data_IF_127991704187
#
_entry.id   IF_127991704187
#
_cell.length_a   1.000
_cell.length_b   1.000
_cell.length_c   1.000
_cell.angle_alpha   90.00
_cell.angle_beta   90.00
_cell.angle_gamma   90.00
#
_symmetry.space_group_name_H-M   'P 1'
#
loop_
_entity.id
_entity.type
_entity.pdbx_description
1 polymer ?
#
# COMPACT_ATOMS: atom_id res chain seq x y z
N UNK A 1 -0.37 -10.19 7.95
CA UNK A 1 -0.12 -10.86 6.53
C UNK A 1 0.35 -12.15 6.83
N UNK A 2 1.09 -12.71 7.54
CA UNK A 2 1.74 -13.81 8.07
C UNK A 2 0.81 -14.62 8.53
N UNK A 3 0.02 -13.96 9.40
CA UNK A 3 -1.26 -14.58 9.99
C UNK A 3 -2.25 -15.27 9.05
N UNK A 4 -2.57 -14.17 7.98
CA UNK A 4 -3.39 -14.88 6.86
C UNK A 4 -3.21 -15.91 6.41
N UNK A 5 -1.13 -16.11 5.73
CA UNK A 5 -0.90 -17.32 5.13
C UNK A 5 -0.93 -18.68 5.75
N UNK A 6 -0.84 -18.21 7.29
CA UNK A 6 -0.79 -19.64 8.11
C UNK A 6 -2.24 -20.12 8.40
N UNK A 7 -3.54 -19.36 8.42
CA UNK A 7 -5.15 -19.37 8.24
C UNK A 7 -4.94 -20.08 7.02
N UNK A 8 -4.36 -19.30 5.63
CA UNK A 8 -4.60 -20.35 4.61
C UNK A 8 -3.74 -21.91 4.34
N UNK A 9 -3.26 -21.28 5.03
CA UNK A 9 -2.50 -23.29 4.49
C UNK A 9 -2.24 -24.25 5.82
N UNK A 10 -3.60 -24.16 6.57
CA UNK A 10 -4.29 -24.81 7.75
C UNK A 10 -2.66 -25.27 8.74
N UNK A 11 -2.30 -24.64 8.99
CA UNK A 11 -1.21 -24.55 9.82
C UNK A 11 -2.04 -24.32 11.37
N UNK A 12 -2.75 -23.38 11.33
CA UNK A 12 -3.80 -23.45 12.73
C UNK A 12 -4.76 -24.37 12.43
N UNK A 13 -5.18 -24.54 13.63
CA UNK A 13 -6.22 -25.40 14.13
C UNK A 13 -7.68 -24.86 13.51
N UNK A 14 -8.14 -25.98 12.56
CA UNK A 14 -8.91 -25.86 11.81
C UNK A 14 -10.62 -25.14 12.53
N UNK A 15 -10.72 -25.85 13.62
CA UNK A 15 -11.89 -25.39 14.52
C UNK A 15 -11.85 -24.01 14.36
N UNK A 16 -10.37 -23.04 14.92
CA UNK A 16 -10.48 -21.92 14.74
C UNK A 16 -10.78 -20.90 13.32
N UNK A 17 -10.21 -21.22 11.99
CA UNK A 17 -9.85 -20.99 11.23
C UNK A 17 -11.37 -21.15 10.70
N UNK A 18 -11.66 -21.56 10.35
CA UNK A 18 -13.65 -21.74 9.73
C UNK A 18 -14.30 -20.67 9.32
N UNK A 19 -14.62 -20.15 8.62
CA UNK A 19 -15.07 -18.78 7.91
C UNK A 19 -14.75 -17.68 7.97
N UNK A 20 -13.55 -17.46 8.45
CA UNK A 20 -12.64 -16.08 8.77
C UNK A 20 -12.42 -15.79 7.05
N UNK A 21 -11.71 -16.69 6.06
CA UNK A 21 -11.54 -16.58 4.94
C UNK A 21 -12.39 -17.18 3.93
N UNK A 22 -12.76 -16.64 2.82
CA UNK A 22 -13.13 -17.55 1.35
C UNK A 22 -12.28 -16.70 0.46
N UNK A 23 -11.71 -17.82 -0.18
CA UNK A 23 -10.94 -17.94 -1.48
C UNK A 23 -12.44 -17.52 -2.60
N UNK A 24 -11.37 -16.98 -3.77
CA UNK A 24 -12.37 -16.55 -5.20
C UNK A 24 -12.60 -18.17 -5.47
N UNK A 25 -13.57 -18.33 -6.18
CA UNK A 25 -13.76 -19.37 -7.27
C UNK A 25 -12.75 -19.77 -8.48
N UNK A 26 -13.05 -18.27 -8.93
CA UNK A 26 -12.21 -17.55 -10.31
C UNK A 26 -10.54 -17.37 -10.32
N UNK A 27 -10.12 -17.00 -8.81
CA UNK A 27 -8.79 -17.15 -9.10
C UNK A 27 -8.23 -18.17 -7.12
N UNK A 28 -8.15 -18.67 -7.16
CA UNK A 28 -7.53 -19.76 -5.98
C UNK A 28 -6.13 -18.69 -4.96
N UNK A 29 -6.07 -17.80 -5.22
CA UNK A 29 -5.12 -17.26 -4.44
C UNK A 29 -5.53 -15.91 -3.98
N UNK A 30 -6.73 -15.57 -4.27
CA UNK A 30 -7.14 -14.15 -4.14
C UNK A 30 -8.42 -14.70 -3.19
N UNK A 31 -8.34 -13.82 -2.32
CA UNK A 31 -9.71 -13.59 -0.90
C UNK A 31 -10.88 -12.88 -1.75
N UNK A 32 -11.98 -13.13 -1.22
CA UNK A 32 -13.14 -12.49 -1.23
C UNK A 32 -13.28 -11.69 0.04
N UNK A 33 -13.37 -9.87 -0.14
CA UNK A 33 -13.64 -9.03 0.38
C UNK A 33 -15.27 -8.95 0.65
N UNK A 34 -15.62 -9.19 2.35
CA UNK A 34 -16.69 -8.72 2.26
C UNK A 34 -17.21 -7.44 2.38
N UNK A 35 -18.34 -7.25 1.82
CA UNK A 35 -19.04 -6.01 1.76
C UNK A 35 -19.61 -5.80 3.20
N UNK A 36 -18.95 -4.49 3.69
CA UNK A 36 -19.58 -3.61 4.69
C UNK A 36 -19.59 -1.92 4.69
N UNK A 37 -20.40 -1.95 5.04
CA UNK A 37 -21.28 -0.32 5.54
C UNK A 37 -20.19 0.71 6.19
N UNK A 38 -20.05 0.42 7.24
CA UNK A 38 -19.73 0.85 8.08
C UNK A 38 -18.36 0.94 8.26
N UNK A 39 -17.68 2.18 8.61
CA UNK A 39 -15.92 2.19 8.72
C UNK A 39 -15.37 1.02 9.77
N UNK A 40 -15.96 1.08 11.05
CA UNK A 40 -15.48 -0.40 12.36
C UNK A 40 -15.76 -1.30 11.22
N UNK A 41 -16.42 -2.01 11.01
CA UNK A 41 -16.40 -3.14 10.61
C UNK A 41 -14.94 -3.47 9.24
N UNK A 42 -15.08 -2.43 8.36
CA UNK A 42 -13.89 -2.20 7.29
C UNK A 42 -12.45 -2.34 8.03
N UNK A 43 -12.28 -1.98 9.26
CA UNK A 43 -10.99 -1.70 9.69
C UNK A 43 -10.84 -3.30 10.36
N UNK A 44 -11.52 -4.27 10.93
CA UNK A 44 -11.52 -5.72 11.47
C UNK A 44 -10.66 -6.12 10.77
N UNK A 45 -9.48 -7.35 10.93
CA UNK A 45 -8.49 -7.90 10.59
C UNK A 45 -9.12 -8.76 9.00
N UNK A 46 -10.26 -9.29 9.53
CA UNK A 46 -10.69 -10.29 8.40
C UNK A 46 -11.06 -9.72 7.04
N UNK A 47 -11.50 -8.08 6.88
CA UNK A 47 -11.63 -7.16 6.15
C UNK A 47 -10.63 -6.56 5.22
N UNK A 48 -9.89 -6.04 6.32
CA UNK A 48 -8.74 -5.19 6.12
C UNK A 48 -7.83 -5.88 5.23
N UNK A 49 -7.81 -7.24 5.24
CA UNK A 49 -6.13 -8.12 5.41
C UNK A 49 -6.61 -8.53 3.74
N UNK A 50 -7.81 -8.58 3.15
CA UNK A 50 -8.14 -8.89 2.26
C UNK A 50 -7.82 -8.32 0.72
N UNK A 51 -7.88 -6.99 0.93
CA UNK A 51 -7.04 -5.88 0.18
C UNK A 51 -5.45 -6.18 -0.02
N UNK A 52 -4.74 -6.39 1.09
CA UNK A 52 -3.34 -6.12 1.29
C UNK A 52 -3.16 -7.82 0.39
N UNK A 53 -3.69 -8.62 0.50
CA UNK A 53 -3.42 -10.26 0.42
C UNK A 53 -3.90 -10.04 -1.40
N UNK A 54 -4.59 -9.48 -1.61
CA UNK A 54 -5.14 -9.34 -3.26
C UNK A 54 -3.93 -8.89 -3.91
N UNK A 55 -3.25 -7.48 -3.47
CA UNK A 55 -2.07 -7.09 -3.98
C UNK A 55 -0.73 -7.57 -3.61
N UNK A 56 -0.52 -8.72 -3.10
CA UNK A 56 0.71 -9.80 -2.90
C UNK A 56 0.99 -10.27 -4.55
N UNK A 57 2.22 -10.17 -4.84
CA UNK A 57 2.36 -11.15 -6.16
C UNK A 57 2.07 -12.28 -5.51
N UNK A 58 1.87 -13.45 -6.48
CA UNK A 58 1.59 -14.99 -6.62
C UNK A 58 3.09 -15.88 -5.91
N UNK A 59 4.16 -14.93 -6.55
CA UNK A 59 5.61 -16.01 -6.30
C UNK A 59 5.53 -15.89 -4.46
N UNK A 60 5.16 -14.79 -3.75
CA UNK A 60 4.98 -14.69 -2.30
C UNK A 60 4.27 -15.60 -2.01
N UNK A 61 2.74 -15.45 -2.16
CA UNK A 61 1.59 -16.10 -1.79
C UNK A 61 1.85 -17.97 -2.01
N UNK A 62 2.27 -18.52 -2.98
CA UNK A 62 2.67 -19.68 -3.51
C UNK A 62 4.01 -20.49 -3.18
N UNK A 63 4.43 -19.57 -2.14
CA UNK A 63 5.47 -20.65 -1.47
C UNK A 63 5.12 -21.31 -0.03
N UNK A 64 5.49 -22.59 -0.02
CA UNK A 64 5.28 -23.76 1.11
C UNK A 64 5.72 -23.34 2.18
N UNK A 65 6.91 -22.33 2.47
CA UNK A 65 7.59 -22.02 3.73
C UNK A 65 7.12 -21.07 4.13
N UNK A 66 6.78 -20.87 5.55
CA UNK A 66 6.43 -19.62 6.29
C UNK A 66 7.44 -18.82 6.51
N UNK A 67 8.68 -19.29 6.39
CA UNK A 67 9.67 -18.43 6.18
C UNK A 67 10.55 -17.60 4.84
N UNK A 68 10.08 -18.41 4.00
CA UNK A 68 10.15 -17.85 2.60
C UNK A 68 9.08 -16.97 2.56
N UNK A 69 7.99 -17.17 3.05
CA UNK A 69 7.15 -15.70 3.02
C UNK A 69 7.31 -14.50 3.67
N UNK A 70 7.98 -15.01 4.71
CA UNK A 70 8.14 -13.81 5.50
C UNK A 70 9.35 -13.11 4.64
N UNK A 71 10.37 -13.13 4.16
CA UNK A 71 11.79 -12.81 3.99
C UNK A 71 11.31 -12.21 2.47
N UNK A 72 10.29 -12.83 1.56
CA UNK A 72 9.99 -12.39 0.51
C UNK A 72 8.87 -11.13 0.66
N UNK A 73 8.11 -11.41 1.63
CA UNK A 73 7.00 -10.03 2.23
C UNK A 73 8.25 -9.28 2.65
N UNK A 74 8.73 -9.18 3.87
CA UNK A 74 9.67 -8.14 4.00
C UNK A 74 10.25 -7.27 2.86
N UNK A 75 10.59 -7.98 1.82
CA UNK A 75 11.15 -7.53 0.86
C UNK A 75 10.20 -6.45 0.22
N UNK A 76 9.29 -7.03 -0.33
CA UNK A 76 8.09 -6.24 -0.95
C UNK A 76 7.59 -4.58 -0.39
N UNK A 77 8.27 -5.16 0.86
CA UNK A 77 7.43 -4.12 1.90
C UNK A 77 8.67 -2.84 2.05
N UNK A 78 9.77 -3.45 1.95
CA UNK A 78 10.73 -2.38 2.33
C UNK A 78 10.47 -0.79 1.38
N UNK A 79 9.22 -0.76 0.61
CA UNK A 79 9.35 0.66 0.28
C UNK A 79 7.95 0.84 0.73
N UNK A 80 7.10 0.19 1.34
CA UNK A 80 5.98 0.26 2.06
C UNK A 80 5.49 1.72 2.83
N UNK A 81 5.18 2.32 2.49
CA UNK A 81 4.79 3.18 3.72
C UNK A 81 4.04 2.87 4.95
N UNK A 82 3.48 2.13 5.22
CA UNK A 82 3.18 1.39 6.24
C UNK A 82 4.35 0.39 7.46
N UNK A 83 5.86 0.63 6.50
CA UNK A 83 6.59 -0.03 7.55
C UNK A 83 7.37 1.48 8.34
N UNK A 84 6.87 2.53 7.82
CA UNK A 84 7.58 3.44 8.60
C UNK A 84 6.75 4.48 9.54
N UNK A 85 5.80 4.59 8.96
CA UNK A 85 4.87 5.40 9.47
C UNK A 85 3.42 4.78 10.07
N UNK A 86 3.77 5.04 11.25
CA UNK A 86 2.29 4.83 11.98
C UNK A 86 0.90 5.12 12.04
N UNK A 87 1.36 6.14 11.25
CA UNK A 87 -0.76 6.88 11.09
C UNK A 87 -1.42 6.48 9.93
N UNK A 88 -0.40 5.45 8.75
CA UNK A 88 -0.47 5.54 7.67
C UNK A 88 -2.35 4.42 7.42
N UNK A 89 -3.17 4.69 6.61
CA UNK A 89 -4.31 3.89 6.90
C UNK A 89 -3.77 2.85 5.71
N UNK A 90 -4.32 1.33 6.14
CA UNK A 90 -4.23 0.31 5.55
C UNK A 90 -5.01 0.73 4.00
N UNK A 91 -6.59 1.79 3.88
CA UNK A 91 -7.10 1.44 3.04
C UNK A 91 -6.41 2.41 1.59
N UNK A 92 -5.49 3.01 2.24
CA UNK A 92 -4.36 3.78 0.98
C UNK A 92 -4.17 2.77 0.10
N UNK A 93 -3.97 1.75 0.35
CA UNK A 93 -3.16 0.38 -0.48
C UNK A 93 -4.11 0.47 -1.90
N UNK A 94 -5.52 0.40 -1.55
CA UNK A 94 -6.68 0.31 -2.46
C UNK A 94 -6.57 0.97 -3.75
N UNK A 95 -5.75 2.49 -3.97
CA UNK A 95 -6.17 3.54 -4.66
C UNK A 95 -4.64 4.13 -5.72
N UNK A 96 -3.60 4.01 -5.18
CA UNK A 96 -2.72 4.11 -6.17
C UNK A 96 -1.70 2.83 -6.60
N UNK A 97 -1.40 3.12 -7.82
CA UNK A 97 -0.14 2.46 -8.72
C UNK A 97 0.78 2.15 -7.46
N UNK A 98 1.00 0.67 -7.68
CA UNK A 98 1.95 0.17 -6.78
C UNK A 98 3.29 0.80 -7.45
N UNK A 99 4.19 1.30 -6.37
CA UNK A 99 5.26 1.68 -6.57
C UNK A 99 5.97 0.58 -7.45
N UNK A 100 6.79 1.24 -8.55
CA UNK A 100 7.22 0.42 -9.53
C UNK A 100 8.34 0.16 -8.52
N UNK A 101 8.55 -1.52 -8.69
CA UNK A 101 9.95 -2.01 -8.51
C UNK A 101 11.01 -0.93 -9.40
N UNK A 102 12.33 -0.50 -9.36
CA UNK A 102 12.91 0.07 -10.24
C UNK A 102 13.52 -1.10 -9.97
N UNK A 103 13.51 -2.08 -11.33
CA UNK A 103 14.23 -2.87 -12.28
C UNK A 103 15.83 -2.22 -12.14
N UNK A 104 16.63 -2.28 -12.14
CA UNK A 104 18.06 -1.24 -12.34
C UNK A 104 18.50 -1.16 -13.43
N UNK A 105 17.46 -1.06 -14.91
CA UNK A 105 17.85 -0.73 -15.58
C UNK A 105 16.72 0.43 -16.59
N UNK A 106 16.37 1.37 -16.05
CA UNK A 106 15.72 2.32 -16.49
C UNK A 106 16.50 3.84 -15.69
N UNK A 107 17.89 3.89 -15.98
CA UNK A 107 18.58 5.43 -16.24
C UNK A 107 18.79 6.07 -17.71
N UNK A 108 17.80 6.42 -18.04
CA UNK A 108 17.70 7.35 -18.41
C UNK A 108 16.52 8.11 -19.51
N UNK A 109 15.45 8.77 -18.75
CA UNK A 109 15.79 10.05 -19.71
C UNK A 109 15.67 11.72 -19.23
N UNK A 110 15.76 11.99 -18.10
CA UNK A 110 15.26 13.29 -17.21
C UNK A 110 15.25 14.92 -18.45
N UNK A 111 14.06 14.79 -19.03
CA UNK A 111 14.34 15.80 -19.92
C UNK A 111 12.39 16.43 -20.33
N UNK A 112 12.17 17.42 -19.84
CA UNK A 112 11.16 18.16 -21.29
C UNK A 112 9.44 17.45 -20.50
N UNK A 113 8.73 18.31 -19.94
CA UNK A 113 7.64 18.78 -20.07
C UNK A 113 6.75 19.14 -18.72
N UNK A 114 7.24 20.62 -18.51
CA UNK A 114 6.55 21.67 -18.01
C UNK A 114 5.15 22.54 -18.55
N UNK A 115 3.77 22.06 -17.89
CA UNK A 115 2.87 22.78 -18.53
C UNK A 115 1.17 22.19 -18.10
N UNK A 116 0.58 21.81 -16.89
CA UNK A 116 -0.82 23.06 -16.65
C UNK A 116 -1.55 21.97 -15.87
N UNK A 117 -1.80 22.67 -15.15
CA UNK A 117 -3.35 24.02 -14.53
C UNK A 117 -3.43 24.14 -13.29
N UNK A 118 -3.85 25.02 -12.87
CA UNK A 118 -4.81 25.54 -11.82
C UNK A 118 -4.87 24.83 -10.25
N UNK A 119 -5.55 26.21 -9.20
CA UNK A 119 -5.87 26.22 -8.40
C UNK A 119 -5.71 25.95 -7.00
N UNK A 120 -5.21 27.10 -6.61
CA UNK A 120 -5.07 27.40 -4.81
C UNK A 120 -3.80 28.66 -4.36
N UNK A 121 -4.60 29.73 -3.78
CA UNK A 121 -3.93 30.95 -3.59
C UNK A 121 -3.25 30.66 -2.46
N UNK A 122 -2.17 31.05 -2.45
CA UNK A 122 -1.09 31.40 -1.08
C UNK A 122 -1.22 32.52 -0.32
N UNK A 123 -0.91 32.09 0.88
CA UNK A 123 -1.11 33.35 1.83
C UNK A 123 -0.55 34.80 1.65
N UNK A 124 -0.91 35.57 2.17
CA UNK A 124 -0.11 36.93 2.39
C UNK A 124 0.80 36.99 2.77
N UNK A 125 2.01 37.45 2.87
CA UNK A 125 3.21 37.86 2.82
C UNK A 125 3.43 39.40 3.08
N UNK A 126 3.10 40.08 4.04
CA UNK A 126 3.21 41.56 4.76
C UNK A 126 5.07 42.40 3.82
N UNK A 127 4.81 43.03 3.36
CA UNK A 127 5.25 43.96 2.22
C UNK A 127 6.32 45.24 3.73
N UNK A 128 7.42 45.05 3.93
CA UNK A 128 8.26 45.83 4.05
C UNK A 128 9.23 46.95 3.84
N UNK A 129 8.79 47.96 3.85
CA UNK A 129 9.61 48.88 3.34
C UNK A 129 11.13 48.95 2.41
N UNK A 130 10.97 49.71 1.39
CA UNK A 130 12.03 50.55 0.22
C UNK A 130 13.31 51.60 1.35
N UNK A 131 14.04 51.16 0.60
CA UNK A 131 15.32 52.47 0.77
C UNK A 131 16.05 52.33 -0.63
N UNK A 132 16.17 54.01 -0.69
CA UNK A 132 16.55 53.90 -2.32
C UNK A 132 17.95 54.25 -1.68
N UNK A 133 19.12 54.04 -2.45
CA UNK A 133 20.55 54.35 -2.87
C UNK A 133 21.08 54.89 -4.11
N UNK A 134 21.08 56.24 -3.97
CA UNK A 134 21.22 56.94 -5.53
C UNK A 134 22.40 56.72 -5.97
N UNK A 135 22.97 56.49 -7.10
CA UNK A 135 24.33 56.57 -7.90
C UNK A 135 24.75 57.91 -8.27
N UNK A 136 25.94 58.30 -7.79
CA UNK A 136 26.12 59.29 -8.40
C UNK A 136 27.02 59.66 -9.94
#
# INVERSE_FOLDING_TARGET
>A
MIETYKILNNIYDKRTTVGIFTLQQIHPLKLLKQRCARDIRKNFFSNRIVNIWNNLPSAVVTSKNTDTVKRRLDKYWINHPMVYDHNCDYNEITGSKTPRLLSSDDEEEATTEVQKTCGGKPPKVIKGLVHKGNGT
#
